data_IF_496359860421
#
_entry.id   IF_496359860421
#
_cell.length_a   1.000
_cell.length_b   1.000
_cell.length_c   1.000
_cell.angle_alpha   90.00
_cell.angle_beta   90.00
_cell.angle_gamma   90.00
#
_symmetry.space_group_name_H-M   'P 1'
#
loop_
_entity.id
_entity.type
_entity.pdbx_description
1 polymer ?
#
# COMPACT_ATOMS: atom_id res chain seq x y z
N UNK A 1 -20.96 -15.19 15.58
CA UNK A 1 -20.45 -15.43 14.80
C UNK A 1 -19.08 -14.65 14.33
N UNK A 2 -18.61 -14.31 15.72
CA UNK A 2 -17.44 -13.35 15.98
C UNK A 2 -15.59 -14.05 15.87
N UNK A 3 -16.29 -15.00 15.99
CA UNK A 3 -14.66 -15.83 16.13
C UNK A 3 -13.47 -15.89 15.12
N UNK A 4 -13.96 -16.22 14.02
CA UNK A 4 -13.63 -16.16 13.11
C UNK A 4 -12.28 -14.71 12.16
N UNK A 5 -13.30 -13.58 12.23
CA UNK A 5 -13.13 -12.33 11.98
C UNK A 5 -11.85 -11.87 12.60
N UNK A 6 -12.33 -12.08 14.61
CA UNK A 6 -11.27 -11.86 15.23
C UNK A 6 -9.86 -12.39 14.76
N UNK A 7 -9.94 -13.65 14.84
CA UNK A 7 -8.76 -14.28 14.25
C UNK A 7 -7.98 -14.51 13.53
N UNK A 8 -8.73 -13.74 12.15
CA UNK A 8 -7.81 -13.33 10.91
C UNK A 8 -7.02 -11.95 10.83
N UNK A 9 -7.67 -11.18 12.11
CA UNK A 9 -7.12 -9.92 12.36
C UNK A 9 -5.86 -10.28 13.03
N UNK A 10 -6.14 -10.84 14.28
CA UNK A 10 -4.95 -11.31 15.04
C UNK A 10 -3.69 -12.00 13.70
N UNK A 11 -3.63 -12.70 13.28
CA UNK A 11 -3.14 -13.34 11.99
C UNK A 11 -2.05 -12.32 10.99
N UNK A 12 -2.83 -11.88 10.25
CA UNK A 12 -2.62 -10.70 9.76
C UNK A 12 -1.81 -9.66 10.34
N UNK A 13 -2.02 -9.53 11.52
CA UNK A 13 -1.41 -8.49 12.66
C UNK A 13 0.40 -9.19 12.66
N UNK A 14 -0.18 -10.35 13.18
CA UNK A 14 1.46 -10.77 13.22
C UNK A 14 2.40 -10.88 11.58
N UNK A 15 1.26 -11.40 10.74
CA UNK A 15 2.28 -11.20 9.76
C UNK A 15 3.16 -10.19 9.00
N UNK A 16 2.26 -9.11 9.23
CA UNK A 16 2.79 -7.72 8.90
C UNK A 16 3.92 -7.14 9.65
N UNK A 17 3.47 -7.19 11.06
CA UNK A 17 4.68 -7.20 12.71
C UNK A 17 5.97 -7.98 12.06
N UNK A 18 6.03 -9.02 11.28
CA UNK A 18 7.25 -9.76 10.66
C UNK A 18 7.65 -8.12 9.33
N UNK A 19 6.81 -8.32 8.48
CA UNK A 19 7.38 -7.62 7.30
C UNK A 19 8.22 -5.85 8.51
N UNK A 20 6.86 -5.37 9.16
CA UNK A 20 7.47 -3.97 9.85
C UNK A 20 9.07 -4.29 10.07
N UNK A 21 9.26 -5.31 11.02
CA UNK A 21 10.72 -5.72 11.20
C UNK A 21 11.59 -5.65 10.19
N UNK A 22 11.28 -6.37 9.10
CA UNK A 22 12.08 -6.46 7.80
C UNK A 22 12.54 -5.34 7.59
N UNK A 23 11.33 -4.23 7.72
CA UNK A 23 11.93 -2.73 7.12
C UNK A 23 12.53 -2.38 8.04
N UNK A 24 12.30 -2.23 9.40
CA UNK A 24 13.46 -1.80 10.15
C UNK A 24 14.73 -2.22 10.34
N UNK A 25 14.89 -3.20 9.61
CA UNK A 25 16.38 -4.14 9.59
C UNK A 25 16.84 -3.52 8.56
N UNK A 26 16.25 -3.05 7.75
CA UNK A 26 16.74 -2.55 6.19
C UNK A 26 18.51 -1.51 6.91
N UNK A 27 19.34 -1.46 6.52
CA UNK A 27 20.90 -1.07 6.34
C UNK A 27 20.69 0.66 6.75
N UNK A 28 19.75 1.14 5.92
CA UNK A 28 19.24 2.63 5.88
C UNK A 28 18.12 2.96 6.68
N UNK A 29 17.62 2.19 7.65
CA UNK A 29 16.16 2.09 8.55
C UNK A 29 16.56 3.15 9.52
N UNK A 30 17.68 3.21 9.78
CA UNK A 30 18.08 4.16 11.56
C UNK A 30 17.90 5.66 11.02
N UNK A 31 17.48 5.98 9.79
CA UNK A 31 17.19 7.37 9.48
C UNK A 31 15.44 7.77 9.45
N UNK A 32 14.78 6.51 9.14
CA UNK A 32 13.70 6.31 9.80
C UNK A 32 12.87 6.15 11.03
N UNK A 33 13.35 5.53 11.78
CA UNK A 33 13.07 4.70 13.30
C UNK A 33 12.47 5.68 13.97
N UNK A 34 13.04 6.89 14.04
CA UNK A 34 12.41 8.09 14.85
C UNK A 34 11.88 8.91 14.37
N UNK A 35 10.28 10.14 14.91
CA UNK A 35 10.26 11.45 14.26
C UNK A 35 11.38 12.34 13.90
N UNK A 36 11.21 13.04 12.60
CA UNK A 36 12.46 13.95 12.52
C UNK A 36 12.16 15.21 13.24
N UNK A 37 13.03 15.77 14.01
CA UNK A 37 12.77 16.49 14.77
C UNK A 37 13.27 18.03 13.95
N UNK A 38 13.58 19.30 13.96
CA UNK A 38 13.90 20.84 13.81
C UNK A 38 15.31 20.66 13.89
N UNK A 39 15.88 19.98 14.63
CA UNK A 39 16.68 19.65 15.43
C UNK A 39 17.75 19.23 14.20
N UNK A 40 17.36 17.79 13.90
CA UNK A 40 18.13 17.11 13.37
C UNK A 40 17.88 17.73 11.50
N UNK A 41 16.63 18.35 11.37
CA UNK A 41 16.48 19.01 9.69
C UNK A 41 15.86 19.94 10.26
N UNK A 42 16.49 21.26 9.71
CA UNK A 42 15.97 22.62 10.05
C UNK A 42 15.02 22.53 9.13
N UNK A 43 13.32 23.82 10.17
CA UNK A 43 11.99 24.08 9.30
C UNK A 43 11.24 22.64 8.83
N UNK A 44 11.67 21.43 9.31
CA UNK A 44 10.81 20.14 8.75
C UNK A 44 10.03 20.39 9.07
N UNK A 45 9.32 20.45 9.98
CA UNK A 45 7.95 20.65 10.87
C UNK A 45 7.09 21.55 9.86
N UNK A 46 7.55 22.49 9.29
CA UNK A 46 7.03 23.77 8.71
C UNK A 46 6.87 22.87 6.84
N UNK A 47 7.98 22.32 6.95
CA UNK A 47 7.72 22.08 5.76
C UNK A 47 7.14 20.52 4.83
N UNK A 48 6.99 19.99 5.95
CA UNK A 48 6.39 18.21 6.10
C UNK A 48 5.32 18.23 7.17
N UNK A 49 4.05 18.23 6.41
CA UNK A 49 2.78 18.89 7.48
C UNK A 49 2.11 17.34 7.90
N UNK A 50 2.67 16.32 7.92
CA UNK A 50 2.47 14.74 8.01
C UNK A 50 3.34 13.86 7.89
N UNK A 51 3.70 13.90 9.37
CA UNK A 51 5.45 13.44 9.17
C UNK A 51 4.77 11.89 9.48
N UNK A 52 5.94 10.79 9.12
CA UNK A 52 5.90 9.73 9.74
C UNK A 52 7.09 9.04 9.88
N UNK A 53 7.40 7.92 10.82
CA UNK A 53 8.46 6.85 11.43
C UNK A 53 8.32 5.48 11.42
N UNK A 54 9.00 4.94 11.56
CA UNK A 54 8.80 3.28 11.42
C UNK A 54 8.32 3.58 13.56
N UNK A 55 8.72 3.97 13.75
CA UNK A 55 7.93 3.61 15.44
C UNK A 55 6.96 3.93 15.17
N UNK A 56 6.10 5.15 14.68
CA UNK A 56 5.03 5.54 14.53
C UNK A 56 3.68 4.49 13.81
N UNK A 57 4.97 4.48 12.79
CA UNK A 57 3.86 3.43 12.35
C UNK A 57 3.81 1.83 12.75
N UNK A 58 4.78 1.48 13.38
CA UNK A 58 4.59 0.11 14.40
C UNK A 58 3.37 0.56 15.43
N UNK A 59 3.50 1.91 16.36
CA UNK A 59 2.29 2.03 17.19
C UNK A 59 1.01 1.95 16.54
N UNK A 60 1.04 2.26 14.95
CA UNK A 60 -0.35 2.56 14.55
C UNK A 60 -1.34 1.05 13.81
N UNK A 61 0.40 0.33 13.79
CA UNK A 61 -0.63 -1.55 13.77
C UNK A 61 -0.72 -2.16 14.88
N UNK A 62 -0.09 -1.34 16.14
CA UNK A 62 -0.20 -1.96 17.46
C UNK A 62 -1.75 -1.36 17.55
N UNK A 63 -1.81 -0.46 17.81
CA UNK A 63 -3.16 0.43 17.94
C UNK A 63 -4.53 0.00 17.18
N UNK A 64 -4.31 -0.26 16.05
CA UNK A 64 -5.48 -0.87 14.82
C UNK A 64 -5.79 0.25 14.04
N UNK A 65 -4.63 1.65 14.24
CA UNK A 65 -4.96 2.38 13.35
C UNK A 65 -4.48 2.26 11.83
N UNK A 66 -3.60 1.13 11.19
CA UNK A 66 -3.21 0.55 10.00
C UNK A 66 -3.85 -0.51 10.45
N UNK A 67 -4.44 -1.00 9.44
CA UNK A 67 -5.90 -2.60 9.51
C UNK A 67 -5.32 -3.05 8.59
N UNK A 68 -4.94 -2.69 7.22
CA UNK A 68 -4.78 -3.47 5.96
C UNK A 68 -3.57 -3.26 5.70
N UNK A 69 -3.21 -4.13 4.68
CA UNK A 69 -1.75 -3.69 4.20
C UNK A 69 -1.56 -2.69 3.18
N UNK A 70 -2.84 -2.07 2.92
CA UNK A 70 -3.02 -0.99 2.18
C UNK A 70 -2.66 0.07 2.77
N UNK A 71 -3.30 -0.03 3.98
CA UNK A 71 -3.29 1.13 5.05
C UNK A 71 -1.31 1.15 5.24
N UNK A 72 -0.36 0.20 5.47
CA UNK A 72 0.39 -0.20 6.28
C UNK A 72 1.83 0.32 4.55
N UNK A 73 1.36 -0.09 3.71
CA UNK A 73 2.16 0.31 2.33
C UNK A 73 2.03 2.31 2.16
N UNK A 74 0.40 2.50 2.43
CA UNK A 74 0.44 3.86 2.13
C UNK A 74 1.70 4.88 3.09
N UNK A 75 1.13 4.84 4.71
CA UNK A 75 2.14 5.10 5.21
C UNK A 75 3.61 5.05 5.63
N UNK A 76 4.29 3.97 4.91
CA UNK A 76 5.62 3.92 4.44
C UNK A 76 5.32 4.69 3.32
N UNK A 77 4.69 4.63 1.91
CA UNK A 77 5.22 5.54 0.89
C UNK A 77 5.13 6.87 1.23
N UNK A 78 4.06 7.52 2.39
CA UNK A 78 4.44 8.54 3.26
C UNK A 78 5.54 9.17 3.56
N UNK A 79 6.20 8.07 4.43
CA UNK A 79 7.29 8.56 5.38
C UNK A 79 8.63 8.48 4.24
N UNK A 80 8.59 7.99 3.09
CA UNK A 80 9.55 8.09 2.11
C UNK A 80 10.00 9.17 1.06
N UNK A 81 8.30 9.56 0.99
CA UNK A 81 8.26 10.97 0.31
C UNK A 81 7.91 11.91 0.61
N UNK A 82 7.80 11.89 1.99
CA UNK A 82 8.25 13.32 2.75
C UNK A 82 9.86 13.16 2.67
N UNK A 83 10.70 12.47 2.89
CA UNK A 83 12.22 12.48 2.66
C UNK A 83 12.64 13.01 1.65
N UNK A 84 12.19 12.31 0.68
CA UNK A 84 12.62 12.66 -0.99
C UNK A 84 12.02 14.46 -1.60
N UNK A 85 11.31 14.37 -0.72
CA UNK A 85 10.31 15.98 -0.84
C UNK A 85 11.58 17.35 -0.07
N UNK A 86 11.83 16.89 1.18
CA UNK A 86 12.31 17.37 1.77
C UNK A 86 13.59 17.58 1.53
N UNK A 87 14.46 16.28 0.86
CA UNK A 87 16.38 16.45 0.71
C UNK A 87 16.24 16.63 -0.79
N UNK A 88 17.55 17.29 -0.79
CA UNK A 88 17.73 17.75 -2.14
C UNK A 88 17.79 16.12 -2.61
N UNK A 89 18.20 16.21 -4.04
CA UNK A 89 18.00 14.78 -4.70
C UNK A 89 19.69 14.58 -5.02
N UNK A 90 20.69 15.20 -4.67
CA UNK A 90 22.28 15.23 -4.33
C UNK A 90 22.52 14.79 -3.00
N UNK A 91 21.60 15.22 -1.81
CA UNK A 91 22.00 14.78 -0.52
C UNK A 91 21.76 13.38 -0.35
N UNK A 92 22.70 12.62 0.19
CA UNK A 92 22.63 10.83 0.47
C UNK A 92 21.48 10.66 1.03
N UNK A 93 20.91 11.22 2.04
CA UNK A 93 19.52 10.74 2.25
C UNK A 93 18.56 10.94 1.83
N UNK A 94 18.45 11.54 0.32
CA UNK A 94 17.48 11.28 -0.65
C UNK A 94 17.96 9.99 -1.79
N UNK A 95 19.32 9.60 -1.67
CA UNK A 95 19.73 8.52 -2.68
C UNK A 95 19.76 6.94 -1.44
N UNK A 96 19.72 7.28 -0.26
CA UNK A 96 19.50 6.64 0.61
C UNK A 96 17.98 6.07 0.95
N UNK A 97 17.27 7.30 0.88
CA UNK A 97 15.98 6.64 0.63
C UNK A 97 15.00 6.70 -0.09
N UNK A 98 15.89 6.53 -1.29
CA UNK A 98 15.04 6.11 -3.03
C UNK A 98 15.63 4.51 -2.64
N UNK A 99 16.75 3.98 -2.25
CA UNK A 99 17.31 3.18 -2.37
C UNK A 99 16.43 2.05 -1.41
N UNK A 100 15.79 2.27 -0.42
CA UNK A 100 15.42 1.73 0.98
C UNK A 100 13.81 1.86 0.57
N UNK A 101 13.42 2.83 -0.39
CA UNK A 101 11.71 2.77 -0.66
C UNK A 101 12.01 1.71 -1.69
N UNK A 102 12.57 1.32 -2.79
CA UNK A 102 12.51 0.01 -4.00
C UNK A 102 12.40 -0.71 -3.08
N UNK A 103 13.03 -1.49 -2.60
CA UNK A 103 13.81 -2.70 -1.76
C UNK A 103 12.50 -2.90 -0.97
N UNK A 104 11.89 -2.04 0.11
CA UNK A 104 10.47 -2.14 0.81
C UNK A 104 9.61 -2.43 0.05
N UNK A 105 9.30 -1.58 -1.40
CA UNK A 105 8.10 -2.12 -1.75
C UNK A 105 7.98 -3.31 -2.67
N UNK A 106 9.53 -4.14 -2.87
CA UNK A 106 9.20 -4.99 -3.56
C UNK A 106 9.31 -6.34 -2.44
N UNK A 107 9.25 -5.52 -1.14
CA UNK A 107 9.21 -6.86 0.18
C UNK A 107 7.69 -6.52 0.10
N UNK A 108 7.17 -5.51 0.12
CA UNK A 108 5.61 -5.57 0.18
C UNK A 108 4.82 -6.18 -1.19
N UNK A 109 5.07 -6.04 -1.80
CA UNK A 109 4.79 -6.68 -3.08
C UNK A 109 4.46 -8.25 -3.33
N UNK A 110 5.65 -8.85 -2.63
CA UNK A 110 5.84 -10.01 -2.69
C UNK A 110 4.99 -10.16 -1.41
N UNK A 111 4.68 -9.92 -0.16
CA UNK A 111 4.14 -9.88 0.97
C UNK A 111 2.91 -9.90 0.65
N UNK A 112 2.20 -9.01 -0.19
CA UNK A 112 0.99 -9.59 -0.65
C UNK A 112 0.63 -10.66 -1.90
N UNK A 113 1.55 -10.86 -2.68
CA UNK A 113 1.51 -11.89 -3.60
C UNK A 113 1.22 -13.50 -2.48
N UNK A 114 2.02 -13.48 -1.40
CA UNK A 114 2.32 -14.48 -0.75
C UNK A 114 0.52 -14.46 0.64
N UNK A 115 0.07 -13.47 0.67
CA UNK A 115 -1.42 -13.46 0.92
C UNK A 115 -2.44 -13.62 -0.18
N UNK A 116 -2.22 -13.32 -1.09
CA UNK A 116 -3.28 -14.20 -2.25
C UNK A 116 -3.26 -15.59 -2.87
N UNK A 117 -2.09 -16.40 -2.33
CA UNK A 117 -1.72 -17.65 -2.57
C UNK A 117 -2.72 -18.40 -1.14
N UNK A 118 -2.31 -17.70 0.06
CA UNK A 118 -3.35 -18.50 1.44
C UNK A 118 -4.57 -18.56 0.91
N UNK A 119 -4.91 -17.20 0.46
CA UNK A 119 -6.47 -17.24 -0.18
C UNK A 119 -7.02 -18.49 -0.88
N UNK A 120 -6.31 -18.89 -1.77
CA UNK A 120 -6.67 -20.05 -2.88
C UNK A 120 -6.31 -21.62 -2.70
N UNK A 121 -5.95 -21.64 -1.65
CA UNK A 121 -5.46 -23.22 -0.87
C UNK A 121 -6.61 -22.98 -0.08
N UNK A 122 -7.52 -22.83 0.50
CA UNK A 122 -8.59 -23.64 1.51
C UNK A 122 -8.63 -24.98 0.85
N UNK A 123 -8.38 -25.99 1.36
CA UNK A 123 -9.26 -26.91 1.17
C UNK A 123 -10.61 -27.62 1.03
N UNK A 124 -11.29 -27.79 -0.09
CA UNK A 124 -12.58 -28.20 -0.35
C UNK A 124 -12.68 -29.50 0.45
N UNK A 125 -13.37 -29.19 1.77
CA UNK A 125 -13.59 -30.73 2.35
C UNK A 125 -15.44 -31.19 1.54
N UNK A 126 -15.67 -32.08 0.88
CA UNK A 126 -16.67 -32.58 0.60
C UNK A 126 -17.70 -32.89 1.69
N UNK A 127 -18.73 -32.01 1.82
CA UNK A 127 -19.81 -32.45 2.99
C UNK A 127 -20.85 -32.32 2.01
N UNK A 128 -21.84 -33.27 1.86
CA UNK A 128 -23.02 -33.42 1.63
C UNK A 128 -23.82 -33.10 0.25
N UNK A 129 -23.83 -34.08 -0.57
CA UNK A 129 -24.95 -33.91 -2.18
C UNK A 129 -26.31 -33.35 -1.32
N UNK A 130 -26.42 -31.32 -1.77
CA UNK A 130 -28.32 -31.49 -1.90
C UNK A 130 -28.05 -30.73 -3.03
N UNK A 131 -29.22 -31.05 -4.34
CA UNK A 131 -29.23 -30.34 -4.96
C UNK A 131 -30.26 -29.14 -4.88
N UNK A 132 -29.80 -28.38 -5.63
CA UNK A 132 -30.67 -27.22 -6.13
C UNK A 132 -30.08 -25.75 -7.08
N UNK A 133 -30.39 -26.20 -8.47
CA UNK A 133 -30.12 -25.22 -9.70
C UNK A 133 -30.75 -23.69 -9.18
N UNK A 134 -30.02 -23.12 -9.09
CA UNK A 134 -30.55 -21.63 -9.76
C UNK A 134 -28.58 -20.64 -10.12
N UNK A 135 -28.51 -20.28 -11.48
CA UNK A 135 -27.89 -19.81 -12.65
C UNK A 135 -26.48 -18.58 -11.83
N UNK A 136 -25.49 -19.09 -12.08
CA UNK A 136 -24.73 -17.85 -12.03
C UNK A 136 -24.32 -17.24 -13.05
N UNK A 137 -24.61 -15.66 -13.09
CA UNK A 137 -24.20 -15.07 -13.97
C UNK A 137 -23.05 -14.68 -14.44
N UNK A 138 -22.67 -15.54 -15.38
CA UNK A 138 -20.91 -15.38 -15.85
C UNK A 138 -20.91 -13.96 -16.31
N UNK A 139 -20.93 -12.68 -16.31
CA UNK A 139 -20.61 -11.61 -17.13
C UNK A 139 -19.69 -12.04 -18.42
N UNK A 140 -20.00 -12.02 -19.27
CA UNK A 140 -18.44 -12.61 -20.34
C UNK A 140 -17.72 -11.31 -20.65
N UNK A 141 -16.26 -11.62 -21.00
CA UNK A 141 -15.31 -11.09 -21.29
C UNK A 141 -15.23 -9.94 -22.12
N UNK A 142 -16.01 -9.97 -22.49
CA UNK A 142 -16.72 -8.94 -24.52
C UNK A 142 -17.32 -7.97 -23.36
N UNK A 143 -17.80 -7.95 -22.54
CA UNK A 143 -18.92 -6.47 -22.02
C UNK A 143 -17.61 -5.63 -21.17
N UNK A 144 -16.19 -6.25 -20.60
CA UNK A 144 -15.62 -5.62 -20.23
C UNK A 144 -14.54 -4.85 -21.12
N UNK A 145 -14.08 -5.35 -22.12
CA UNK A 145 -13.55 -4.78 -23.58
C UNK A 145 -13.84 -3.74 -24.05
N UNK A 146 -15.52 -3.66 -24.41
CA UNK A 146 -16.62 -2.79 -24.61
C UNK A 146 -16.16 -1.33 -23.40
N UNK A 147 -16.56 -1.67 -22.27
CA UNK A 147 -16.76 -0.86 -21.30
C UNK A 147 -15.41 -0.10 -21.05
N UNK A 148 -13.78 -0.51 -21.13
CA UNK A 148 -12.81 0.09 -21.17
C UNK A 148 -12.68 1.12 -22.59
N UNK A 149 -13.01 0.20 -23.57
CA UNK A 149 -12.90 1.01 -24.96
C UNK A 149 -13.82 2.24 -24.58
N UNK A 150 -14.86 2.16 -24.18
CA UNK A 150 -15.47 3.54 -24.13
C UNK A 150 -15.32 4.59 -23.24
N UNK A 151 -14.78 4.09 -21.92
CA UNK A 151 -13.77 5.30 -21.05
C UNK A 151 -12.18 6.05 -21.33
N UNK A 152 -11.94 4.82 -22.35
CA UNK A 152 -10.69 6.02 -23.02
C UNK A 152 -10.77 6.61 -23.75
N UNK A 153 -11.88 6.16 -24.47
CA UNK A 153 -12.66 7.49 -25.75
C UNK A 153 -13.18 8.93 -25.39
N UNK A 154 -13.50 8.64 -24.02
CA UNK A 154 -13.98 10.08 -23.27
C UNK A 154 -12.64 10.52 -22.86
N UNK A 155 -11.80 10.04 -22.53
CA UNK A 155 -10.94 10.74 -21.51
C UNK A 155 -9.76 11.15 -22.12
N UNK A 156 -9.53 10.71 -24.03
CA UNK A 156 -9.09 11.65 -25.04
C UNK A 156 -9.95 12.61 -25.66
N UNK A 157 -11.45 12.75 -25.16
CA UNK A 157 -12.21 14.11 -26.08
C UNK A 157 -12.38 15.22 -24.47
N UNK A 158 -11.76 14.74 -24.03
CA UNK A 158 -11.61 15.69 -22.53
C UNK A 158 -10.18 16.32 -22.73
N UNK A 159 -9.36 15.62 -22.87
CA UNK A 159 -8.04 16.12 -22.98
C UNK A 159 -8.20 17.04 -24.56
N UNK A 160 -8.40 16.86 -25.50
CA UNK A 160 -8.42 17.37 -26.54
C UNK A 160 -9.40 18.68 -26.41
N UNK A 161 -10.39 18.67 -25.64
CA UNK A 161 -11.20 19.64 -25.26
C UNK A 161 -10.31 20.83 -24.34
N UNK A 162 -10.33 20.65 -23.51
CA UNK A 162 -8.87 21.06 -22.59
C UNK A 162 -7.98 21.63 -23.55
N UNK A 163 -6.91 21.10 -24.22
CA UNK A 163 -5.87 21.66 -25.42
C UNK A 163 -6.56 22.59 -26.12
N UNK A 164 -7.79 23.02 -26.68
CA UNK A 164 -8.35 23.71 -27.33
C UNK A 164 -8.88 25.10 -26.62
N UNK A 165 -9.13 24.82 -25.22
CA UNK A 165 -9.20 26.03 -24.71
C UNK A 165 -8.47 26.76 -24.17
N UNK A 166 -7.07 26.65 -24.12
CA UNK A 166 -5.84 26.78 -23.64
C UNK A 166 -5.23 27.68 -25.01
N UNK A 167 -5.70 27.86 -25.97
CA UNK A 167 -4.94 28.32 -27.33
C UNK A 167 -6.03 29.68 -28.04
N UNK A 168 -6.84 29.93 -26.93
CA UNK A 168 -7.79 31.17 -27.56
C UNK A 168 -7.38 32.15 -25.67
#
# INVERSE_FOLDING_TARGET
MDCEVGSHNRAWKKSIMILWKQVASHRYASLFLQPVTNDIAPNYSDTVYRAMDLATLKKNLETGVVRTTSDFQRDLMLMFQNALMYNNHEHDVYKMALEMQNDVMAQVAQFLATQLMVETTQPVTPKGLRRSTLRRSVMSSEKVSEARSKRTAAIEGELKFMKKKTLE
#
